data_IF_037214410526
#
_entry.id   IF_037214410526
#
_cell.length_a   1.000
_cell.length_b   1.000
_cell.length_c   1.000
_cell.angle_alpha   90.00
_cell.angle_beta   90.00
_cell.angle_gamma   90.00
#
_symmetry.space_group_name_H-M   'P 1'
#
loop_
_entity.id
_entity.type
_entity.pdbx_description
1 polymer ?
#
# COMPACT_ATOMS: atom_id res chain seq x y z
N UNK A 1 -10.36 -11.94 27.55
CA UNK A 1 -9.65 -10.58 27.04
C UNK A 1 -11.15 -10.01 27.33
N UNK A 2 -11.37 -8.96 28.11
CA UNK A 2 -12.04 -8.13 28.13
C UNK A 2 -12.21 -7.51 26.14
N UNK A 3 -13.82 -6.84 26.10
CA UNK A 3 -13.74 -5.83 25.02
C UNK A 3 -13.45 -4.58 24.75
N UNK A 4 -12.16 -4.25 24.18
CA UNK A 4 -12.07 -2.67 24.25
C UNK A 4 -13.32 -1.72 23.82
N UNK A 5 -14.34 -0.98 24.56
CA UNK A 5 -15.08 -0.34 24.67
C UNK A 5 -14.87 1.38 24.33
N UNK A 6 -15.44 1.93 23.31
CA UNK A 6 -15.09 3.21 23.09
C UNK A 6 -16.94 3.70 23.49
N UNK A 7 -16.90 3.95 24.82
CA UNK A 7 -18.51 3.69 25.40
C UNK A 7 -18.80 2.95 25.36
N UNK A 8 -20.43 3.79 24.60
CA UNK A 8 -21.34 2.14 24.11
C UNK A 8 -21.17 1.39 22.82
N UNK A 9 -19.77 1.77 22.23
CA UNK A 9 -19.64 1.21 21.03
C UNK A 9 -18.43 -0.07 21.67
N UNK A 10 -18.79 -1.12 21.22
CA UNK A 10 -17.64 -2.07 21.46
C UNK A 10 -17.06 -2.42 20.38
N UNK A 11 -15.64 -2.29 20.26
CA UNK A 11 -14.58 -2.34 19.28
C UNK A 11 -14.91 -4.23 18.80
N UNK A 12 -14.91 -4.04 17.33
CA UNK A 12 -14.98 -5.45 16.75
C UNK A 12 -13.04 -5.34 16.08
N UNK A 13 -13.07 -4.47 15.65
CA UNK A 13 -12.11 -4.54 14.87
C UNK A 13 -11.14 -3.37 14.75
N UNK A 14 -9.54 -2.99 14.85
CA UNK A 14 -9.50 -1.86 13.65
C UNK A 14 -9.77 -2.22 11.96
N UNK A 15 -10.29 -0.92 11.58
CA UNK A 15 -10.79 -1.05 10.47
C UNK A 15 -9.36 -0.08 9.43
N UNK A 16 -9.89 0.74 9.59
CA UNK A 16 -8.93 2.27 9.16
C UNK A 16 -8.01 2.70 9.94
N UNK A 17 -6.81 3.38 8.83
CA UNK A 17 -5.99 4.40 9.96
C UNK A 17 -5.62 5.37 8.47
N UNK A 18 -4.95 6.31 9.51
CA UNK A 18 -4.57 8.06 8.58
C UNK A 18 -3.74 9.00 9.25
N UNK A 19 -3.00 9.65 9.08
CA UNK A 19 -2.36 10.84 9.73
C UNK A 19 -2.92 11.29 10.78
N UNK A 20 -4.67 11.42 10.85
CA UNK A 20 -5.01 11.85 12.51
C UNK A 20 -5.78 10.58 13.10
N UNK A 21 -5.53 9.39 12.56
CA UNK A 21 -5.82 8.26 13.49
C UNK A 21 -6.38 7.39 13.21
N UNK A 22 -6.70 6.29 14.20
CA UNK A 22 -7.57 4.85 14.04
C UNK A 22 -8.81 5.32 13.62
N UNK A 23 -9.59 4.39 12.88
CA UNK A 23 -11.07 4.18 12.24
C UNK A 23 -11.08 3.19 13.03
N UNK A 24 -11.75 2.59 13.91
CA UNK A 24 -12.39 1.14 14.40
C UNK A 24 -13.79 0.51 13.93
N UNK A 25 -13.80 -0.53 13.59
CA UNK A 25 -15.23 -1.24 13.49
C UNK A 25 -15.60 -1.35 14.59
N UNK A 26 -17.04 -1.10 14.65
CA UNK A 26 -17.41 -1.25 16.15
C UNK A 26 -19.02 -1.49 15.94
N UNK A 27 -20.07 -1.87 17.00
CA UNK A 27 -21.45 -2.29 16.79
C UNK A 27 -21.93 -1.07 18.33
N UNK A 28 -23.10 -0.86 17.84
CA UNK A 28 -23.10 -0.07 19.30
C UNK A 28 -24.32 -1.67 20.36
N UNK A 29 -24.17 -0.73 21.55
CA UNK A 29 -24.31 -1.37 22.79
C UNK A 29 -26.21 -0.85 23.45
N UNK A 30 -26.37 0.08 22.60
CA UNK A 30 -27.87 0.63 22.96
C UNK A 30 -28.74 0.61 21.80
N UNK A 31 -28.21 0.74 20.77
CA UNK A 31 -28.97 0.13 19.38
C UNK A 31 -28.47 -1.30 18.61
N UNK A 32 -29.48 -2.36 18.57
CA UNK A 32 -29.35 -3.46 17.53
C UNK A 32 -29.49 -2.91 16.55
N UNK A 33 -28.51 -2.52 15.55
CA UNK A 33 -27.87 -1.80 14.65
C UNK A 33 -26.75 -2.58 13.73
N UNK A 34 -26.57 -2.40 12.30
CA UNK A 34 -25.53 -3.01 11.63
C UNK A 34 -24.17 -1.94 12.48
N UNK A 35 -22.74 -2.97 12.16
CA UNK A 35 -21.45 -2.28 12.46
C UNK A 35 -21.36 -0.41 12.27
N UNK A 36 -21.15 0.19 12.80
CA UNK A 36 -20.49 1.80 12.57
C UNK A 36 -19.14 1.38 12.02
N UNK A 37 -18.15 2.73 11.83
CA UNK A 37 -17.02 3.10 11.82
C UNK A 37 -17.09 4.08 12.77
N UNK A 38 -16.35 3.84 13.92
CA UNK A 38 -16.26 4.91 15.05
C UNK A 38 -14.49 5.53 15.29
N UNK A 39 -14.34 6.82 15.27
CA UNK A 39 -13.36 7.75 15.03
C UNK A 39 -13.13 8.64 16.51
N UNK A 40 -12.52 8.38 17.52
CA UNK A 40 -12.39 9.56 18.70
C UNK A 40 -11.60 10.61 17.92
N UNK A 41 -12.25 11.86 18.74
CA UNK A 41 -11.97 13.33 18.63
C UNK A 41 -10.99 13.25 19.82
N UNK A 42 -10.20 14.27 19.69
CA UNK A 42 -9.11 15.10 20.71
C UNK A 42 -9.79 15.54 22.08
N UNK A 43 -9.33 14.79 22.83
CA UNK A 43 -9.88 15.22 24.53
C UNK A 43 -9.81 16.71 24.70
N UNK A 44 -9.77 17.32 23.98
CA UNK A 44 -10.20 19.05 24.08
C UNK A 44 -11.00 19.67 23.45
N UNK A 45 -12.06 18.41 22.78
CA UNK A 45 -12.94 18.99 22.51
C UNK A 45 -14.54 19.19 23.67
N UNK A 46 -14.61 19.78 23.97
CA UNK A 46 -15.71 19.60 25.07
C UNK A 46 -17.52 19.69 24.81
N UNK A 47 -18.17 19.46 25.27
CA UNK A 47 -19.34 19.00 25.19
C UNK A 47 -20.51 20.27 24.62
N UNK A 48 -20.17 21.53 24.78
CA UNK A 48 -20.61 22.53 24.32
C UNK A 48 -20.24 22.92 22.80
N UNK A 49 -18.91 22.17 22.37
CA UNK A 49 -18.25 22.32 21.07
C UNK A 49 -19.14 20.93 20.29
N UNK A 50 -19.62 20.02 20.58
CA UNK A 50 -19.85 18.70 20.24
C UNK A 50 -21.32 18.96 19.30
N UNK A 51 -22.29 20.18 20.54
CA UNK A 51 -23.55 20.27 19.46
C UNK A 51 -23.29 21.48 18.93
N UNK A 52 -22.04 21.67 18.63
CA UNK A 52 -21.64 22.86 17.28
C UNK A 52 -21.22 22.23 16.10
N UNK A 53 -20.50 21.31 16.59
CA UNK A 53 -19.91 20.61 15.79
C UNK A 53 -21.15 19.79 14.92
N UNK A 54 -22.06 18.97 15.31
CA UNK A 54 -22.96 18.34 14.93
C UNK A 54 -23.62 19.45 13.93
N UNK A 55 -24.09 20.65 14.30
CA UNK A 55 -24.62 21.37 13.30
C UNK A 55 -23.98 21.76 12.00
N UNK A 56 -22.44 22.09 12.41
CA UNK A 56 -21.21 22.13 11.30
C UNK A 56 -21.83 21.27 10.36
N UNK A 57 -21.85 19.48 10.89
CA UNK A 57 -22.01 18.32 9.71
C UNK A 57 -22.51 18.43 9.18
N UNK A 58 -24.19 18.64 9.93
CA UNK A 58 -25.62 19.26 9.14
C UNK A 58 -25.63 19.97 8.44
N UNK A 59 -24.83 20.94 8.24
CA UNK A 59 -25.00 22.14 7.27
C UNK A 59 -23.79 21.75 6.39
N UNK A 60 -23.00 20.88 6.47
CA UNK A 60 -22.25 20.83 5.13
C UNK A 60 -23.16 19.10 4.24
N UNK A 61 -24.15 18.72 4.99
CA UNK A 61 -24.61 17.34 4.73
C UNK A 61 -24.76 17.08 3.45
N UNK A 62 -25.13 18.14 2.38
CA UNK A 62 -25.53 18.21 0.90
C UNK A 62 -24.13 18.09 0.07
N UNK A 63 -22.68 18.36 0.65
CA UNK A 63 -21.57 18.17 0.07
C UNK A 63 -20.99 17.10 1.05
N UNK A 64 -21.48 16.23 1.86
CA UNK A 64 -20.79 14.61 2.30
C UNK A 64 -21.26 13.73 1.70
N UNK A 65 -22.53 13.70 1.68
CA UNK A 65 -23.49 13.24 0.70
C UNK A 65 -22.94 13.17 -0.92
N UNK A 66 -22.66 12.07 -1.29
CA UNK A 66 -22.46 11.25 -2.27
C UNK A 66 -21.79 10.28 -3.19
N UNK A 67 -22.56 9.11 -3.49
CA UNK A 67 -22.35 7.67 -3.86
C UNK A 67 -21.29 7.20 -3.74
N UNK A 68 -20.08 7.60 -3.86
CA UNK A 68 -18.63 7.40 -3.73
C UNK A 68 -18.47 8.45 -2.32
N UNK A 69 -18.78 8.49 -1.71
CA UNK A 69 -18.54 9.23 -0.19
C UNK A 69 -18.74 8.20 0.94
N UNK A 70 -18.07 8.27 1.70
CA UNK A 70 -18.93 7.36 3.17
C UNK A 70 -19.62 8.34 4.13
N UNK A 71 -20.98 7.72 4.09
CA UNK A 71 -21.60 8.53 4.75
C UNK A 71 -21.39 8.62 6.58
N UNK A 72 -21.70 10.18 6.42
CA UNK A 72 -21.49 10.47 8.31
C UNK A 72 -22.93 10.11 9.03
N UNK A 73 -23.10 9.21 10.31
CA UNK A 73 -23.72 9.06 11.04
C UNK A 73 -24.16 10.21 11.94
N UNK A 74 -22.62 10.88 12.12
CA UNK A 74 -22.89 11.74 13.39
C UNK A 74 -21.43 11.81 14.25
N UNK A 75 -22.26 12.73 15.34
CA UNK A 75 -21.02 12.69 16.62
C UNK A 75 -21.66 12.46 17.81
N UNK A 76 -21.30 11.64 18.55
CA UNK A 76 -21.46 11.16 20.09
C UNK A 76 -20.73 11.53 21.37
N UNK A 77 -21.35 11.81 21.99
CA UNK A 77 -20.22 11.80 23.08
C UNK A 77 -19.97 11.01 24.22
N UNK A 78 -18.90 9.96 23.74
CA UNK A 78 -18.50 9.11 25.11
C UNK A 78 -18.10 9.56 25.98
N UNK A 79 -18.40 9.68 27.30
CA UNK A 79 -17.95 10.06 28.62
C UNK A 79 -17.25 11.58 28.62
N UNK A 80 -15.97 11.81 28.58
CA UNK A 80 -15.64 13.14 28.61
C UNK A 80 -15.30 12.99 27.11
N UNK A 81 -14.96 12.46 26.28
CA UNK A 81 -14.55 12.08 24.48
C UNK A 81 -15.96 12.26 23.95
N UNK A 82 -15.51 12.99 22.61
CA UNK A 82 -16.62 12.83 21.16
C UNK A 82 -15.76 11.72 20.73
N UNK A 83 -16.85 11.44 19.60
CA UNK A 83 -16.37 10.51 18.89
C UNK A 83 -16.91 11.00 17.36
N UNK A 84 -16.43 10.50 16.59
CA UNK A 84 -16.83 10.89 14.83
C UNK A 84 -17.68 9.16 14.39
N UNK A 85 -18.77 9.18 14.01
CA UNK A 85 -19.84 7.94 13.72
C UNK A 85 -20.05 8.23 11.48
N UNK A 86 -19.06 7.24 11.59
CA UNK A 86 -19.51 6.92 9.98
C UNK A 86 -20.23 5.69 9.64
N UNK A 87 -20.84 5.26 8.53
CA UNK A 87 -21.17 3.59 8.00
C UNK A 87 -20.33 3.18 7.75
N UNK A 88 -20.22 1.80 8.32
CA UNK A 88 -18.95 0.65 8.09
C UNK A 88 -19.41 0.05 6.35
N UNK A 89 -18.45 0.06 5.38
CA UNK A 89 -18.60 -0.36 4.17
C UNK A 89 -17.78 -1.78 3.99
N UNK A 90 -18.68 -3.33 4.30
CA UNK A 90 -18.11 -3.99 3.93
C UNK A 90 -17.39 -3.99 2.64
N UNK A 91 -16.25 -4.74 2.66
CA UNK A 91 -15.35 -4.62 1.31
C UNK A 91 -13.79 -4.54 2.17
N UNK A 92 -12.60 -4.85 1.07
CA UNK A 92 -11.17 -4.49 1.59
C UNK A 92 -10.73 -2.63 1.32
N UNK A 93 -10.10 -2.30 1.88
CA UNK A 93 -9.04 -0.72 1.31
C UNK A 93 -8.63 -1.25 0.10
N UNK A 94 -8.26 -0.12 -1.11
CA UNK A 94 -7.49 -0.35 -1.97
C UNK A 94 -6.23 -0.70 -2.00
N UNK A 95 -5.58 -0.24 -1.08
CA UNK A 95 -4.26 -0.58 -0.18
C UNK A 95 -4.48 -2.44 -0.65
N UNK A 96 -5.24 -2.90 0.41
CA UNK A 96 -5.15 -4.25 0.81
C UNK A 96 -5.53 -5.18 -0.23
N UNK A 97 -6.66 -4.24 -1.34
CA UNK A 97 -6.83 -5.31 -2.82
C UNK A 97 -5.14 -5.06 -3.22
N UNK A 98 -5.02 -4.03 -3.37
CA UNK A 98 -3.16 -4.03 -4.46
C UNK A 98 -2.75 -4.96 -3.85
N UNK A 99 -2.15 -4.81 -2.25
CA UNK A 99 -1.17 -5.89 -2.00
C UNK A 99 -1.14 -7.40 -2.02
N UNK A 100 -2.69 -7.61 -2.07
CA UNK A 100 -3.51 -8.93 -1.89
C UNK A 100 -3.71 -9.56 -3.60
N UNK A 101 -3.76 -8.56 -4.52
CA UNK A 101 -4.40 -9.30 -5.58
C UNK A 101 -2.95 -8.95 -6.97
N UNK A 102 -2.00 -7.81 -6.40
CA UNK A 102 -1.55 -7.34 -6.87
C UNK A 102 -1.95 -5.61 -8.18
N UNK A 103 -1.52 -4.80 -8.84
CA UNK A 103 -1.49 -4.16 -9.66
C UNK A 103 -3.30 -3.91 -10.39
N UNK A 104 -3.79 -2.86 -9.90
CA UNK A 104 -5.00 -3.04 -11.14
C UNK A 104 -4.57 -2.53 -12.55
N UNK A 105 -5.67 -3.68 -13.67
CA UNK A 105 -5.48 -2.81 -14.73
C UNK A 105 -6.12 -1.24 -15.14
N UNK A 106 -4.52 -0.82 -15.96
CA UNK A 106 -5.16 0.35 -16.10
C UNK A 106 -6.22 1.09 -16.27
N UNK A 107 -7.19 0.06 -17.23
CA UNK A 107 -8.49 0.41 -17.66
C UNK A 107 -9.57 0.88 -16.34
N UNK A 108 -9.22 -0.54 -15.56
CA UNK A 108 -10.50 -0.06 -14.53
C UNK A 108 -9.79 0.62 -13.04
N UNK A 109 -8.26 0.86 -13.13
CA UNK A 109 -7.54 1.93 -12.39
C UNK A 109 -8.19 3.74 -12.90
N UNK A 110 -8.41 3.75 -14.06
CA UNK A 110 -9.20 5.10 -14.62
C UNK A 110 -10.52 5.19 -14.16
N UNK A 111 -11.24 4.06 -14.14
CA UNK A 111 -12.74 4.28 -13.76
C UNK A 111 -12.50 4.32 -12.38
N UNK A 112 -11.41 3.44 -11.78
CA UNK A 112 -11.92 4.23 -9.85
C UNK A 112 -11.19 5.24 -10.12
N UNK A 113 -10.14 5.81 -10.57
CA UNK A 113 -10.33 7.57 -10.46
C UNK A 113 -11.04 8.55 -10.77
N UNK A 114 -12.20 7.71 -11.88
CA UNK A 114 -13.07 8.69 -12.07
C UNK A 114 -14.30 8.78 -11.03
N UNK A 115 -14.47 7.69 -10.80
CA UNK A 115 -15.52 7.56 -8.91
C UNK A 115 -15.32 8.54 -7.92
N UNK A 116 -13.85 8.22 -7.55
CA UNK A 116 -13.13 9.30 -6.95
C UNK A 116 -13.22 10.21 -7.23
N UNK A 117 -12.79 10.94 -8.61
CA UNK A 117 -12.75 12.91 -8.56
C UNK A 117 -14.44 13.07 -9.20
N UNK A 118 -15.45 12.23 -8.82
CA UNK A 118 -17.16 13.24 -8.59
C UNK A 118 -16.84 13.06 -7.41
N UNK A 119 -16.49 12.46 -6.28
CA UNK A 119 -16.85 12.25 -5.08
C UNK A 119 -16.03 14.07 -4.16
N UNK A 120 -14.84 13.47 -5.22
CA UNK A 120 -13.55 15.29 -4.84
C UNK A 120 -14.17 16.36 -5.76
N UNK A 121 -15.19 16.49 -6.60
CA UNK A 121 -15.32 17.59 -6.99
C UNK A 121 -16.63 17.39 -6.60
N UNK A 122 -17.82 16.72 -6.13
CA UNK A 122 -18.45 17.41 -5.33
C UNK A 122 -18.47 17.82 -3.69
N UNK A 123 -17.46 17.47 -3.46
CA UNK A 123 -16.58 18.18 -2.25
C UNK A 123 -16.90 19.73 -2.25
N UNK A 124 -15.34 19.85 -3.32
CA UNK A 124 -15.02 20.96 -3.98
C UNK A 124 -15.64 21.78 -4.21
N UNK A 125 -17.26 21.61 -5.00
CA UNK A 125 -18.28 21.99 -5.48
C UNK A 125 -18.89 22.95 -4.18
N UNK A 126 -18.68 22.36 -2.58
CA UNK A 126 -19.27 22.82 -1.40
C UNK A 126 -18.03 23.96 -0.69
N UNK A 127 -16.71 24.29 -1.81
CA UNK A 127 -15.67 24.40 -0.95
C UNK A 127 -15.20 23.67 0.33
N UNK A 128 -15.03 22.14 -0.30
CA UNK A 128 -14.17 21.61 1.16
C UNK A 128 -13.37 20.62 -0.07
N UNK A 129 -12.60 20.21 0.54
CA UNK A 129 -10.98 19.45 0.32
C UNK A 129 -10.95 18.06 1.52
N UNK A 130 -10.78 17.07 0.97
CA UNK A 130 -9.95 16.03 1.95
C UNK A 130 -8.76 16.13 2.64
N UNK A 131 -8.01 16.68 1.40
CA UNK A 131 -6.37 17.19 2.07
C UNK A 131 -5.80 15.70 2.26
N UNK A 132 -6.29 14.50 2.52
CA UNK A 132 -5.79 13.14 3.24
C UNK A 132 -6.14 11.97 2.25
N UNK A 133 -6.21 12.10 1.34
CA UNK A 133 -6.49 11.16 0.89
C UNK A 133 -5.90 9.99 0.39
N UNK A 134 -5.50 8.71 0.84
CA UNK A 134 -4.62 7.16 0.29
C UNK A 134 -5.56 6.36 0.30
N UNK A 135 -5.05 5.60 -0.39
CA UNK A 135 -5.42 4.16 -1.11
C UNK A 135 -5.95 2.84 0.56
N UNK A 136 -5.82 3.61 1.48
CA UNK A 136 -6.21 2.95 3.38
C UNK A 136 -7.18 3.63 3.48
N UNK A 137 -7.78 5.02 2.93
CA UNK A 137 -9.43 5.60 3.05
C UNK A 137 -10.09 5.09 1.64
N UNK A 138 -9.79 4.42 1.05
CA UNK A 138 -10.79 4.01 0.19
C UNK A 138 -11.01 2.83 0.41
N UNK A 139 -12.59 2.64 0.25
CA UNK A 139 -12.86 0.77 0.13
C UNK A 139 -13.97 0.42 -0.94
N UNK A 140 -13.27 -0.69 -1.50
CA UNK A 140 -13.72 -1.53 -2.57
C UNK A 140 -14.73 -2.25 -2.02
N UNK A 141 -15.86 -2.01 -2.34
CA UNK A 141 -17.20 -2.98 -2.22
C UNK A 141 -17.27 -4.11 -3.38
N UNK A 142 -17.70 -5.25 -2.65
CA UNK A 142 -17.63 -6.37 -3.70
C UNK A 142 -18.46 -5.90 -4.78
N UNK A 143 -19.38 -5.35 -4.87
CA UNK A 143 -20.01 -4.16 -6.26
C UNK A 143 -19.34 -3.77 -7.07
N UNK A 144 -17.75 -3.81 -6.84
CA UNK A 144 -17.01 -2.53 -7.77
C UNK A 144 -17.05 -1.36 -7.48
N UNK A 145 -18.07 -1.18 -6.39
CA UNK A 145 -18.27 0.58 -6.24
C UNK A 145 -17.16 1.06 -4.67
N UNK A 146 -16.29 1.97 -5.06
CA UNK A 146 -15.31 2.70 -4.16
C UNK A 146 -16.15 3.51 -3.46
N UNK A 147 -15.61 3.93 -2.00
CA UNK A 147 -16.03 4.65 -1.74
C UNK A 147 -14.75 5.47 -0.49
N UNK A 148 -15.16 6.72 -0.07
CA UNK A 148 -13.69 7.31 0.19
C UNK A 148 -14.65 7.58 1.96
N UNK A 149 -13.05 7.90 2.64
CA UNK A 149 -13.70 7.51 4.43
C UNK A 149 -12.51 9.11 4.36
N UNK A 150 -13.45 10.10 5.74
CA UNK A 150 -13.05 11.12 6.22
C UNK A 150 -13.31 12.52 5.69
N UNK A 151 -13.85 12.71 4.69
CA UNK A 151 -14.55 14.15 4.28
C UNK A 151 -15.11 14.90 5.39
N UNK A 152 -15.64 14.14 6.49
CA UNK A 152 -16.29 15.13 7.67
C UNK A 152 -15.09 15.20 8.64
N UNK A 153 -14.30 14.47 8.76
CA UNK A 153 -13.27 14.82 9.48
C UNK A 153 -12.29 16.17 9.11
N UNK A 154 -12.32 16.03 7.56
CA UNK A 154 -12.11 16.99 7.11
C UNK A 154 -12.33 18.33 7.72
N UNK A 155 -14.08 18.54 7.76
CA UNK A 155 -14.51 19.45 8.01
C UNK A 155 -13.71 19.85 9.10
N UNK A 156 -13.92 18.56 10.06
CA UNK A 156 -14.23 18.90 11.82
C UNK A 156 -12.75 19.69 11.45
N UNK A 157 -11.44 19.13 11.31
CA UNK A 157 -10.30 19.89 10.69
C UNK A 157 -9.94 21.31 10.82
N UNK A 158 -10.95 21.41 9.59
CA UNK A 158 -10.80 23.21 9.87
C UNK A 158 -11.37 23.75 11.10
N UNK A 159 -12.11 23.36 11.92
CA UNK A 159 -12.33 24.41 12.87
C UNK A 159 -11.79 23.66 14.32
N UNK A 160 -10.99 22.89 14.47
CA UNK A 160 -10.72 22.57 15.30
C UNK A 160 -9.00 21.86 14.88
N UNK A 161 -8.36 23.24 15.02
CA UNK A 161 -6.98 23.25 14.70
C UNK A 161 -6.02 22.87 15.56
N UNK A 162 -6.38 22.77 16.58
CA UNK A 162 -5.72 22.17 17.90
C UNK A 162 -5.80 20.33 17.91
N UNK A 163 -5.79 19.61 16.82
CA UNK A 163 -5.85 18.05 16.60
C UNK A 163 -3.92 17.78 16.96
N UNK A 164 -3.74 17.40 18.39
CA UNK A 164 -3.01 16.94 19.02
C UNK A 164 -3.08 15.56 19.21
N UNK A 165 -3.97 14.50 18.46
CA UNK A 165 -3.52 13.02 19.35
C UNK A 165 -2.33 12.58 18.49
N UNK A 166 -1.85 11.56 19.61
CA UNK A 166 -0.70 11.12 18.88
C UNK A 166 -0.89 10.67 17.61
N UNK A 167 0.15 11.25 16.56
CA UNK A 167 -0.02 11.04 15.34
C UNK A 167 0.66 9.12 15.10
N UNK A 168 -0.37 8.27 14.57
CA UNK A 168 0.96 7.36 14.27
C UNK A 168 1.53 7.58 13.22
N UNK A 169 2.75 6.85 13.22
CA UNK A 169 3.87 6.69 11.83
C UNK A 169 3.39 7.03 11.17
N UNK A 170 3.67 7.63 10.06
CA UNK A 170 3.14 7.72 8.38
C UNK A 170 2.85 6.36 7.55
N UNK A 171 2.27 5.39 7.20
CA UNK A 171 3.05 4.95 6.16
C UNK A 171 3.04 5.11 4.72
N UNK A 172 4.17 4.40 4.18
CA UNK A 172 4.57 4.47 2.70
C UNK A 172 3.59 5.57 1.85
N UNK A 173 2.13 4.51 2.29
CA UNK A 173 1.50 4.97 0.97
C UNK A 173 0.76 6.22 1.33
N UNK A 174 0.35 6.97 2.56
CA UNK A 174 -0.22 8.14 3.22
C UNK A 174 1.04 9.23 2.61
N UNK A 175 2.64 9.05 3.10
CA UNK A 175 3.55 9.72 2.90
C UNK A 175 3.62 10.16 1.39
N UNK A 176 3.54 8.82 0.07
CA UNK A 176 3.67 8.98 -0.77
C UNK A 176 2.68 9.97 -2.07
N UNK A 177 1.27 10.03 -1.26
CA UNK A 177 -0.31 10.59 -1.41
C UNK A 177 -0.08 12.39 -0.78
N UNK A 178 0.98 12.63 -0.08
CA UNK A 178 0.83 13.70 0.73
C UNK A 178 1.90 14.35 -0.31
N UNK A 179 0.77 15.84 -1.03
CA UNK A 179 1.46 16.97 -1.64
C UNK A 179 2.43 17.88 -1.20
N UNK A 180 3.50 18.46 -1.86
CA UNK A 180 4.78 18.84 -1.65
C UNK A 180 4.10 20.50 -0.80
N UNK A 181 3.37 20.79 -1.29
CA UNK A 181 2.55 21.99 -0.31
C UNK A 181 2.28 21.63 0.77
N UNK A 182 1.63 20.70 1.29
CA UNK A 182 1.32 20.30 2.40
C UNK A 182 2.16 19.98 3.48
N UNK A 183 3.83 19.83 2.32
CA UNK A 183 5.25 19.46 3.81
C UNK A 183 5.79 20.57 4.36
N UNK A 184 5.18 21.92 3.84
CA UNK A 184 5.43 23.79 4.16
C UNK A 184 5.27 23.85 5.30
N UNK A 185 6.23 24.18 6.17
CA UNK A 185 5.26 25.17 7.26
C UNK A 185 3.86 25.86 7.24
N UNK A 186 3.64 26.67 6.05
CA UNK A 186 2.26 27.43 6.17
C UNK A 186 1.74 26.07 4.89
N UNK A 187 1.09 25.18 4.89
CA UNK A 187 0.25 23.97 4.25
C UNK A 187 -0.53 24.83 2.92
N UNK A 188 -1.08 24.71 1.99
CA UNK A 188 -1.95 25.41 1.08
C UNK A 188 -3.13 25.04 1.34
N UNK A 189 -4.14 25.92 1.72
CA UNK A 189 -5.38 25.42 1.44
C UNK A 189 -6.63 24.84 -0.11
N UNK A 190 -5.70 24.10 -0.74
CA UNK A 190 -6.17 24.11 -2.06
C UNK A 190 -6.56 22.42 -2.74
N UNK A 191 -7.88 22.18 -3.51
CA UNK A 191 -8.35 21.10 -3.51
C UNK A 191 -7.03 21.08 -4.37
N UNK A 192 -6.04 21.51 -5.19
CA UNK A 192 -5.44 20.69 -6.07
C UNK A 192 -4.51 19.63 -5.33
N UNK A 193 -4.17 20.12 -3.92
CA UNK A 193 -3.64 18.54 -3.00
C UNK A 193 -4.09 17.57 -3.64
N UNK A 194 -5.58 17.33 -3.25
CA UNK A 194 -6.43 15.93 -3.46
C UNK A 194 -6.02 15.30 -4.45
N UNK A 195 -5.83 16.24 -6.27
CA UNK A 195 -5.35 15.75 -7.65
C UNK A 195 -4.24 15.09 -7.63
N UNK A 196 -3.18 15.99 -6.79
CA UNK A 196 -1.97 14.93 -6.72
C UNK A 196 -2.33 13.64 -5.55
N UNK A 197 -2.68 13.80 -4.85
CA UNK A 197 -3.16 12.49 -3.62
C UNK A 197 -3.95 11.45 -4.71
N UNK A 198 -4.34 12.10 -5.39
CA UNK A 198 -5.39 10.77 -6.45
C UNK A 198 -4.55 10.32 -7.24
N UNK A 199 -3.72 11.29 -7.91
CA UNK A 199 -2.69 11.05 -9.12
C UNK A 199 -1.90 9.82 -8.96
N UNK A 200 -1.25 10.48 -6.94
CA UNK A 200 -0.39 9.08 -6.62
C UNK A 200 -1.29 8.01 -5.93
N UNK A 201 -2.64 8.03 -5.58
CA UNK A 201 -3.47 6.40 -5.60
C UNK A 201 -3.70 6.00 -7.29
N UNK A 202 -3.71 6.85 -8.10
CA UNK A 202 -3.92 5.75 -9.62
C UNK A 202 -2.41 5.07 -9.80
N UNK A 203 -0.96 5.65 -9.48
CA UNK A 203 0.11 5.53 -9.87
C UNK A 203 0.13 4.16 -8.97
N UNK A 204 -0.21 4.12 -7.39
CA UNK A 204 -0.13 2.85 -6.52
C UNK A 204 -1.11 2.00 -7.47
N UNK A 205 -2.16 2.10 -7.73
CA UNK A 205 -3.34 1.42 -8.34
C UNK A 205 -2.29 0.29 -9.53
N UNK A 206 -2.17 1.17 -10.41
CA UNK A 206 -1.26 0.14 -12.14
C UNK A 206 -0.48 -0.15 -11.38
N UNK A 207 0.59 0.01 -10.45
CA UNK A 207 2.04 -0.36 -10.24
C UNK A 207 2.18 -1.02 -9.28
N UNK A 208 1.83 -1.12 -8.11
CA UNK A 208 1.81 -1.81 -7.03
C UNK A 208 2.65 -1.30 -6.00
N UNK A 209 3.18 0.25 -6.06
CA UNK A 209 4.38 0.81 -5.56
C UNK A 209 3.69 2.10 -5.17
N UNK A 210 4.30 2.48 -4.27
CA UNK A 210 4.06 4.12 -4.07
C UNK A 210 4.68 5.02 -4.63
N UNK A 211 3.90 6.26 -4.55
CA UNK A 211 4.98 7.66 -5.67
C UNK A 211 5.82 8.05 -4.63
N UNK A 212 7.20 8.24 -5.18
CA UNK A 212 8.62 8.52 -4.72
C UNK A 212 8.80 9.66 -4.71
N UNK A 213 7.68 10.32 -5.30
CA UNK A 213 7.86 12.59 -5.23
C UNK A 213 8.39 13.02 -6.18
N UNK A 214 9.37 11.81 -6.72
CA UNK A 214 10.42 12.02 -7.64
C UNK A 214 9.77 13.05 -9.17
N UNK A 215 10.29 14.09 -9.89
CA UNK A 215 9.54 14.90 -10.77
C UNK A 215 9.45 13.69 -12.20
N UNK A 216 7.80 13.81 -12.50
CA UNK A 216 7.75 12.92 -13.37
C UNK A 216 7.89 13.34 -14.50
N UNK A 217 9.14 13.20 -15.16
CA UNK A 217 9.24 13.44 -16.65
C UNK A 217 9.34 12.55 -17.30
N UNK A 218 8.14 11.98 -18.09
CA UNK A 218 7.79 11.15 -19.16
C UNK A 218 9.06 10.18 -20.02
N UNK A 219 10.22 11.04 -20.24
CA UNK A 219 10.52 10.77 -21.24
C UNK A 219 11.63 10.51 -20.55
N UNK A 220 12.35 10.66 -19.42
CA UNK A 220 13.50 9.31 -18.56
C UNK A 220 13.10 8.05 -18.39
N UNK A 221 14.01 7.46 -18.87
CA UNK A 221 13.16 6.10 -18.83
C UNK A 221 13.79 5.83 -16.86
N UNK A 222 14.19 6.27 -16.23
CA UNK A 222 14.24 6.39 -15.01
C UNK A 222 13.08 6.48 -14.04
N UNK A 223 12.03 7.27 -14.88
CA UNK A 223 11.16 7.82 -14.50
C UNK A 223 10.06 6.48 -13.72
N UNK A 224 9.47 6.44 -12.66
CA UNK A 224 8.50 5.82 -12.41
C UNK A 224 7.43 5.56 -13.30
N UNK A 225 7.15 7.03 -13.95
CA UNK A 225 5.78 6.58 -14.96
C UNK A 225 6.12 5.53 -16.18
N UNK A 226 7.61 5.65 -16.45
CA UNK A 226 8.12 4.86 -17.88
C UNK A 226 7.71 3.17 -17.51
N UNK A 227 7.22 3.12 -16.95
CA UNK A 227 6.75 1.73 -16.31
C UNK A 227 5.17 1.56 -16.88
N UNK A 228 4.13 2.52 -16.98
CA UNK A 228 3.03 2.70 -17.47
C UNK A 228 2.38 2.79 -18.55
N UNK A 229 1.14 2.67 -19.43
CA UNK A 229 0.81 3.27 -20.76
C UNK A 229 1.24 4.22 -21.23
N UNK A 230 1.73 4.54 -22.17
CA UNK A 230 2.22 6.09 -23.16
C UNK A 230 0.99 6.59 -23.24
N UNK A 231 -0.14 6.38 -23.37
CA UNK A 231 -1.72 6.95 -22.96
C UNK A 231 -2.13 7.66 -21.84
N UNK A 232 -1.36 7.13 -20.58
CA UNK A 232 -1.53 7.60 -19.30
C UNK A 232 -0.42 8.62 -18.48
N UNK A 233 0.89 8.03 -18.94
CA UNK A 233 1.40 8.98 -18.55
C UNK A 233 1.64 10.54 -18.80
N UNK A 234 0.82 11.27 -19.57
CA UNK A 234 0.59 12.96 -19.58
C UNK A 234 0.00 13.16 -18.32
N UNK A 235 -1.45 12.18 -18.15
CA UNK A 235 -2.44 12.62 -17.33
C UNK A 235 -1.83 12.63 -15.84
N UNK A 236 -0.97 11.44 -15.83
CA UNK A 236 0.16 11.19 -13.99
C UNK A 236 0.68 12.23 -13.95
N UNK A 237 1.46 12.32 -15.02
CA UNK A 237 2.38 13.42 -14.52
C UNK A 237 2.15 15.10 -14.69
N UNK A 238 0.81 15.66 -14.91
CA UNK A 238 -0.09 16.70 -14.91
C UNK A 238 -0.92 16.38 -13.36
N UNK A 239 -1.09 15.56 -13.30
CA UNK A 239 -1.98 14.94 -11.70
C UNK A 239 -0.58 15.46 -10.62
N UNK A 240 1.02 14.82 -10.67
CA UNK A 240 1.53 14.56 -10.10
C UNK A 240 2.30 15.94 -9.82
N UNK A 241 2.33 16.73 -10.90
CA UNK A 241 3.08 17.68 -10.62
C UNK A 241 3.54 18.84 -9.62
N UNK A 242 4.86 19.06 -9.21
CA UNK A 242 5.44 19.33 -7.98
C UNK A 242 4.60 20.57 -7.69
N UNK A 243 4.42 21.45 -8.53
CA UNK A 243 3.88 22.79 -8.08
C UNK A 243 2.03 22.50 -8.62
N UNK A 244 1.04 22.71 -7.69
CA UNK A 244 -0.13 22.82 -7.83
C UNK A 244 -0.39 23.97 -8.78
N UNK A 245 0.05 25.04 -9.44
CA UNK A 245 -0.37 26.37 -10.91
C UNK A 245 -0.53 24.65 -11.84
N UNK A 246 0.36 24.03 -11.92
CA UNK A 246 0.36 23.15 -13.12
C UNK A 246 0.09 21.85 -12.87
N UNK A 247 -1.16 21.39 -11.98
CA UNK A 247 -1.82 20.28 -12.09
C UNK A 247 -3.36 20.93 -12.84
N UNK A 248 -3.96 20.01 -12.68
CA UNK A 248 -5.47 20.50 -13.16
C UNK A 248 -6.31 21.61 -12.50
N UNK A 249 -6.46 22.35 -12.87
CA UNK A 249 -7.18 24.26 -12.23
C UNK A 249 -8.84 23.66 -11.47
N UNK A 250 -9.33 22.68 -12.14
CA UNK A 250 -10.48 21.87 -11.24
C UNK A 250 -10.81 20.99 -11.75
N UNK A 251 -11.52 20.18 -11.33
CA UNK A 251 -12.06 18.49 -10.96
C UNK A 251 -12.56 18.39 -12.58
N UNK A 252 -13.69 19.07 -13.12
CA UNK A 252 -13.95 18.99 -14.44
C UNK A 252 -13.42 18.77 -15.58
N UNK A 253 -12.01 19.24 -15.64
CA UNK A 253 -11.26 18.94 -16.52
C UNK A 253 -9.94 17.80 -16.36
N UNK A 254 -10.30 17.33 -15.09
CA UNK A 254 -9.57 16.20 -14.60
C UNK A 254 -10.66 14.87 -15.03
N UNK A 255 -11.77 15.07 -14.73
CA UNK A 255 -12.95 14.13 -15.26
C UNK A 255 -13.29 14.21 -16.82
N UNK A 256 -12.55 15.13 -17.60
CA UNK A 256 -12.80 15.21 -19.19
C UNK A 256 -11.09 13.88 -19.29
N UNK A 257 -9.68 14.48 -18.66
CA UNK A 257 -9.30 13.98 -19.26
C UNK A 257 -9.05 12.49 -18.99
N UNK A 258 -8.84 12.14 -17.88
CA UNK A 258 -9.50 10.66 -17.13
C UNK A 258 -10.30 9.56 -17.96
N UNK A 259 -11.52 10.37 -18.62
CA UNK A 259 -12.16 9.50 -20.08
C UNK A 259 -11.38 9.23 -21.02
N UNK A 260 -11.47 10.48 -21.55
CA UNK A 260 -10.49 10.51 -22.96
C UNK A 260 -9.72 9.25 -22.85
N UNK A 261 -8.74 9.63 -21.68
CA UNK A 261 -7.86 8.46 -21.40
C UNK A 261 -8.29 7.23 -21.65
N UNK A 262 -9.12 6.81 -20.91
CA UNK A 262 -9.97 5.58 -20.77
C UNK A 262 -10.46 5.41 -22.12
N UNK A 263 -11.31 5.76 -22.97
CA UNK A 263 -11.81 5.78 -24.15
C UNK A 263 -10.81 5.08 -25.23
N UNK A 264 -9.31 6.25 -25.13
CA UNK A 264 -8.38 5.29 -25.79
C UNK A 264 -7.57 4.03 -25.48
N UNK A 265 -7.35 4.39 -24.15
CA UNK A 265 -7.04 2.98 -24.01
C UNK A 265 -7.91 1.75 -23.98
N UNK A 266 -9.17 1.82 -24.23
CA UNK A 266 -10.26 0.65 -24.76
C UNK A 266 -9.95 0.38 -26.29
N UNK A 267 -9.79 2.27 -27.30
CA UNK A 267 -9.73 1.76 -28.85
C UNK A 267 -8.52 1.24 -29.30
N UNK A 268 -7.23 1.69 -28.27
CA UNK A 268 -6.13 1.09 -28.77
C UNK A 268 -6.17 -0.70 -28.21
N UNK A 269 -6.74 -1.08 -27.42
CA UNK A 269 -7.24 -2.80 -27.15
C UNK A 269 -7.95 -3.42 -28.01
N UNK A 270 -9.21 -2.17 -28.54
CA UNK A 270 -9.71 -3.56 -29.67
C UNK A 270 -9.21 -3.54 -31.13
N UNK A 271 -8.57 -2.23 -31.33
CA UNK A 271 -7.33 -2.40 -32.52
C UNK A 271 -5.98 -3.45 -32.61
N UNK A 272 -5.64 -3.63 -31.25
CA UNK A 272 -4.91 -4.61 -31.20
C UNK A 272 -5.58 -6.03 -31.21
N UNK A 273 -6.62 -6.16 -30.91
CA UNK A 273 -7.23 -7.34 -30.84
C UNK A 273 -7.95 -7.78 -32.22
N UNK A 274 -8.09 -6.40 -32.98
CA UNK A 274 -8.70 -6.59 -34.56
C UNK A 274 -7.53 -7.13 -35.58
N UNK A 275 -6.34 -6.16 -35.16
CA UNK A 275 -5.11 -6.32 -36.18
C UNK A 275 -4.08 -7.23 -35.93
N UNK A 276 -4.43 -7.84 -34.86
CA UNK A 276 -3.84 -9.31 -34.84
C UNK A 276 -4.77 -10.48 -35.07
N UNK A 277 -3.98 -11.45 -35.86
CA UNK A 277 -4.33 -12.34 -36.89
C UNK A 277 -4.56 -13.26 -35.54
N UNK A 278 -5.50 -13.92 -35.14
CA UNK A 278 -5.94 -15.33 -34.15
C UNK A 278 -4.30 -15.86 -34.34
N UNK A 279 -4.09 -16.49 -33.42
CA UNK A 279 -2.68 -17.35 -33.66
C UNK A 279 -3.27 -18.64 -34.56
N UNK A 280 -2.79 -18.92 -35.85
CA UNK A 280 -3.32 -20.02 -36.63
C UNK A 280 -2.81 -20.65 -35.65
N UNK A 281 -4.05 -22.52 -35.85
CA UNK A 281 -3.98 -23.46 -35.11
C UNK A 281 -2.60 -23.81 -35.60
N UNK A 282 -1.73 -23.70 -34.71
CA UNK A 282 0.05 -24.73 -34.93
C UNK A 282 -0.32 -25.74 -35.56
N UNK A 283 0.03 -26.15 -37.30
CA UNK A 283 0.12 -27.63 -37.24
C UNK A 283 0.73 -28.58 -36.85
N UNK A 284 -0.56 -29.33 -36.44
CA UNK A 284 -0.23 -29.97 -35.01
C UNK A 284 1.06 -30.82 -35.32
N UNK A 285 2.32 -30.87 -34.43
CA UNK A 285 3.37 -31.82 -34.78
C UNK A 285 3.23 -32.86 -34.63
N UNK A 286 3.73 -33.62 -35.89
CA UNK A 286 3.31 -34.75 -35.91
C UNK A 286 3.71 -36.01 -34.87
N UNK A 287 2.46 -36.63 -33.98
CA UNK A 287 3.12 -36.78 -33.11
C UNK A 287 3.84 -38.28 -32.70
N UNK A 288 4.57 -38.55 -31.75
CA UNK A 288 5.61 -39.02 -32.16
C UNK A 288 5.42 -40.40 -32.14
N UNK A 289 6.08 -41.58 -32.94
CA UNK A 289 5.25 -42.94 -32.83
C UNK A 289 4.93 -43.50 -32.16
N UNK A 290 4.00 -44.20 -31.94
CA UNK A 290 4.00 -44.85 -29.93
C UNK A 290 5.25 -45.90 -30.14
N UNK A 291 5.38 -45.61 -29.20
CA UNK A 291 6.87 -46.23 -28.42
C UNK A 291 6.35 -47.83 -28.46
N UNK A 292 6.81 -48.87 -29.22
CA UNK A 292 6.44 -50.37 -29.16
C UNK A 292 6.93 -50.85 -27.55
N UNK A 293 6.19 -50.94 -26.30
CA UNK A 293 5.75 -51.55 -25.27
C UNK A 293 6.41 -53.12 -25.44
N UNK A 294 7.64 -52.84 -24.96
CA UNK A 294 8.40 -54.42 -24.81
C UNK A 294 7.45 -54.57 -23.92
N UNK A 295 7.47 -55.96 -24.49
CA UNK A 295 6.42 -57.55 -23.45
C UNK A 295 6.70 -57.55 -22.22
N UNK A 296 6.25 -57.39 -20.88
CA UNK A 296 6.46 -57.53 -19.70
C UNK A 296 7.68 -59.19 -19.33
N UNK A 297 7.77 -60.09 -20.30
CA UNK A 297 8.12 -61.47 -20.62
C UNK A 297 9.76 -61.45 -20.64
N UNK A 298 10.25 -60.41 -21.45
CA UNK A 298 11.91 -59.82 -21.73
C UNK A 298 12.40 -59.37 -20.35
N UNK A 299 11.82 -58.65 -19.52
CA UNK A 299 12.02 -58.05 -18.57
C UNK A 299 12.40 -58.99 -17.56
N UNK A 300 11.65 -60.26 -16.95
CA UNK A 300 11.53 -61.35 -16.41
C UNK A 300 13.01 -62.42 -16.45
N UNK A 301 13.43 -62.14 -17.62
CA UNK A 301 14.45 -63.09 -18.26
C UNK A 301 15.77 -62.41 -17.46
N UNK A 302 16.44 -61.13 -17.52
CA UNK A 302 17.60 -60.80 -17.56
C UNK A 302 17.48 -60.51 -15.70
N UNK A 303 16.79 -60.05 -15.19
CA UNK A 303 16.93 -60.08 -13.43
C UNK A 303 17.47 -61.47 -12.94
N UNK A 304 17.01 -62.95 -13.25
CA UNK A 304 17.83 -63.46 -12.99
C UNK A 304 19.13 -63.92 -13.01
N UNK A 305 20.01 -63.11 -14.17
CA UNK A 305 21.31 -63.43 -14.39
C UNK A 305 21.98 -62.46 -13.45
N UNK A 306 21.57 -61.10 -13.59
CA UNK A 306 22.36 -60.03 -12.72
C UNK A 306 22.57 -60.51 -11.05
N UNK A 307 21.83 -61.35 -10.29
CA UNK A 307 21.26 -61.98 -8.98
C UNK A 307 22.85 -62.46 -8.85
N UNK A 308 23.08 -63.84 -9.48
CA UNK A 308 24.02 -64.83 -9.37
C UNK A 308 25.52 -63.87 -9.80
N UNK A 309 25.63 -63.17 -10.80
CA UNK A 309 27.07 -62.06 -10.89
C UNK A 309 27.55 -61.47 -9.90
N UNK A 310 26.48 -60.72 -9.07
CA UNK A 310 26.78 -59.77 -7.65
C UNK A 310 27.40 -60.55 -6.87
N UNK A 311 27.15 -61.93 -6.34
CA UNK A 311 27.47 -62.44 -5.50
C UNK A 311 28.35 -63.30 -5.68
N UNK A 312 28.98 -63.66 -6.59
CA UNK A 312 30.09 -63.94 -7.44
C UNK A 312 31.62 -63.02 -7.29
N UNK A 313 31.03 -61.61 -7.77
CA UNK A 313 31.98 -60.13 -7.90
C UNK A 313 32.58 -60.07 -6.07
N UNK A 314 31.20 -60.34 -5.31
CA UNK A 314 31.13 -59.81 -4.05
C UNK A 314 32.13 -61.10 -3.08
N UNK A 315 32.22 -61.93 -3.25
CA UNK A 315 33.26 -63.20 -2.79
C UNK A 315 33.95 -62.99 -2.92
N UNK A 316 34.82 -62.46 -4.30
CA UNK A 316 36.14 -62.19 -4.64
C UNK A 316 37.18 -60.87 -3.87
N UNK A 317 35.95 -60.23 -4.07
CA UNK A 317 36.38 -58.68 -3.28
C UNK A 317 36.70 -59.01 -1.68
N UNK A 318 35.52 -60.15 -1.07
CA UNK A 318 36.10 -60.25 0.52
C UNK A 318 37.56 -60.67 0.53
N UNK A 319 38.02 -62.39 -0.55
CA UNK A 319 39.22 -62.45 -0.47
C UNK A 319 40.50 -62.12 -0.85
N UNK A 320 40.53 -60.47 -1.75
CA UNK A 320 41.43 -60.03 -1.90
C UNK A 320 41.50 -58.49 -0.69
N UNK A 321 40.79 -58.81 -0.10
CA UNK A 321 40.94 -57.39 1.24
C UNK A 321 41.43 -58.29 2.08
N UNK A 322 40.94 -59.07 2.86
CA UNK A 322 41.74 -60.16 4.05
C UNK A 322 42.76 -60.52 3.55
N UNK A 323 43.47 -60.58 2.56
CA UNK A 323 45.21 -61.29 2.35
C UNK A 323 45.92 -60.18 2.63
N UNK A 324 45.64 -58.91 3.12
CA UNK A 324 46.64 -57.40 3.14
C UNK A 324 46.61 -56.96 4.73
N UNK A 325 47.27 -57.53 5.44
CA UNK A 325 47.75 -57.08 6.72
C UNK A 325 49.16 -57.16 6.89
N UNK A 326 50.02 -56.39 7.77
CA UNK A 326 51.10 -56.36 8.01
C UNK A 326 51.98 -55.62 7.02
N UNK A 327 52.97 -54.55 7.41
CA UNK A 327 53.55 -54.31 8.72
C UNK A 327 53.55 -52.83 9.24
N UNK A 328 54.29 -52.62 10.45
CA UNK A 328 55.38 -51.55 10.78
C UNK A 328 54.82 -49.94 10.71
N UNK A 329 54.62 -49.56 11.79
CA UNK A 329 54.85 -48.80 12.71
C UNK A 329 55.54 -46.88 12.03
N UNK A 330 55.62 -45.75 12.79
CA UNK A 330 56.64 -45.01 12.70
C UNK A 330 55.61 -43.65 12.89
N UNK A 331 55.67 -42.64 14.11
CA UNK A 331 55.64 -41.40 14.29
C UNK A 331 56.41 -40.15 13.65
N UNK A 332 55.93 -39.14 13.70
CA UNK A 332 56.58 -37.70 13.07
C UNK A 332 55.73 -36.47 12.92
N UNK A 333 55.89 -35.77 14.39
CA UNK A 333 55.78 -34.54 14.89
C UNK A 333 56.15 -33.16 13.78
N UNK A 334 55.30 -32.23 13.70
CA UNK A 334 55.54 -30.37 13.47
C UNK A 334 54.71 -30.09 12.44
N UNK A 335 54.93 -28.30 13.19
CA UNK A 335 54.12 -27.19 13.15
C UNK A 335 54.34 -26.43 11.54
N UNK A 336 53.35 -25.67 11.44
CA UNK A 336 53.07 -24.30 11.72
C UNK A 336 54.04 -23.34 11.20
N UNK A 337 53.75 -21.84 10.63
CA UNK A 337 52.68 -21.23 10.14
C UNK A 337 52.61 -20.70 9.05
N UNK A 338 51.46 -19.55 9.08
CA UNK A 338 51.06 -18.61 8.30
C UNK A 338 51.80 -17.29 7.59
N UNK A 339 52.30 -16.75 6.63
CA UNK A 339 52.65 -15.67 6.87
C UNK A 339 51.69 -13.98 6.29
N UNK A 340 52.47 -12.61 6.79
CA UNK A 340 51.47 -11.65 6.21
C UNK A 340 52.48 -10.40 5.66
N UNK A 341 51.68 -9.22 4.54
CA UNK A 341 51.70 -7.96 4.31
C UNK A 341 51.18 -7.86 2.90
N UNK A 342 50.44 -7.32 2.27
CA UNK A 342 51.05 -5.85 2.20
C UNK A 342 51.60 -4.87 1.71
N UNK A 343 51.93 -3.52 1.14
CA UNK A 343 50.58 -2.62 0.67
C UNK A 343 50.70 -2.23 -0.81
N UNK A 344 49.38 -0.87 -1.37
CA UNK A 344 50.08 0.37 -0.94
C UNK A 344 49.09 0.96 -2.29
N UNK A 345 48.24 2.41 -1.91
CA UNK A 345 48.00 3.65 -2.34
C UNK A 345 46.80 3.56 -3.80
N UNK A 346 46.74 4.72 -3.78
CA UNK A 346 45.67 4.58 -4.66
C UNK A 346 44.82 6.05 -4.64
N UNK A 347 44.50 7.00 -3.96
CA UNK A 347 43.95 8.52 -4.39
C UNK A 347 42.60 8.17 -5.12
N UNK A 348 41.75 9.14 -4.49
CA UNK A 348 40.66 10.41 -5.16
C UNK A 348 39.39 10.77 -4.96
N UNK A 349 39.03 11.83 -4.84
CA UNK A 349 37.57 12.35 -4.44
C UNK A 349 36.43 12.10 -4.21
N UNK A 350 35.69 12.90 -2.98
CA UNK A 350 34.42 12.83 -2.30
C UNK A 350 33.11 13.04 -2.64
N UNK A 351 32.20 12.52 -2.55
CA UNK A 351 30.92 13.01 -1.95
C UNK A 351 30.04 12.78 -1.06
N UNK A 352 30.20 13.31 0.11
CA UNK A 352 29.57 12.70 0.86
C UNK A 352 28.30 13.00 1.36
N UNK A 353 27.28 11.69 1.88
CA UNK A 353 25.93 11.76 2.29
C UNK A 353 25.71 11.92 3.72
N UNK A 354 24.84 13.15 4.63
CA UNK A 354 24.83 13.22 5.41
C UNK A 354 24.04 12.24 6.26
N UNK A 355 24.43 11.24 7.15
CA UNK A 355 23.35 10.32 8.11
C UNK A 355 22.99 11.00 8.73
N UNK A 356 21.52 11.00 9.00
CA UNK A 356 20.58 11.62 10.37
C UNK A 356 20.93 10.74 11.40
N UNK A 357 21.72 11.14 12.46
CA UNK A 357 21.24 10.45 13.88
C UNK A 357 20.53 11.54 14.60
N UNK A 358 19.57 10.52 15.43
CA UNK A 358 18.46 11.43 16.49
C UNK A 358 19.71 11.58 17.71
N UNK A 359 19.02 12.95 18.36
CA UNK A 359 19.54 13.51 19.41
C UNK A 359 19.22 12.44 20.30
N UNK A 360 20.33 12.77 21.83
CA UNK A 360 20.02 11.85 23.07
C UNK A 360 18.87 12.92 23.66
N UNK A 361 17.73 12.06 24.24
CA UNK A 361 16.89 12.85 25.01
C UNK A 361 17.57 13.15 26.60
N UNK A 362 17.39 14.68 27.13
CA UNK A 362 17.97 14.83 28.43
C UNK A 362 16.73 14.77 29.35
N UNK A 363 16.78 13.84 30.15
CA UNK A 363 15.87 14.01 31.20
C UNK A 363 15.77 15.00 32.08
N UNK A 364 14.65 15.80 32.11
CA UNK A 364 14.81 16.99 33.05
C UNK A 364 13.34 16.50 34.10
N UNK A 365 13.90 16.48 35.23
CA UNK A 365 12.77 16.39 36.60
C UNK A 365 12.01 17.43 37.12
N UNK A 366 11.01 18.04 37.18
CA UNK A 366 10.74 19.25 37.67
C UNK A 366 10.74 18.99 39.38
N UNK A 367 11.19 20.15 39.92
CA UNK A 367 11.82 20.15 41.58
C UNK A 367 10.50 20.72 41.99
N UNK A 368 9.92 20.49 43.08
CA UNK A 368 8.73 21.80 43.35
C UNK A 368 9.34 23.14 44.34
N UNK A 369 8.28 23.88 44.15
CA UNK A 369 8.08 24.89 44.60
C UNK A 369 9.05 25.96 45.68
N UNK A 370 8.95 27.43 45.14
CA UNK A 370 8.68 28.15 45.90
C UNK A 370 8.03 29.41 45.56
N UNK A 371 7.47 30.16 46.69
CA UNK A 371 6.66 31.54 46.43
C UNK A 371 7.66 32.27 46.43
N UNK A 372 7.53 33.74 46.42
CA UNK A 372 7.08 35.16 46.62
C UNK A 372 5.96 35.64 47.16
N UNK A 373 6.30 36.08 48.54
CA UNK A 373 5.50 37.56 48.08
C UNK A 373 6.37 38.47 48.24
N UNK A 374 6.11 40.02 47.79
CA UNK A 374 4.69 40.08 48.51
C UNK A 374 3.68 40.94 47.50
#
# INVERSE_FOLDING_TARGET
SEPLLIGDYIVLDKFLADQDGVIYKAQSRVADSDPVCVRLLPSGVKRRQTKWLVRLLESRSRWLTHRHLAATRGLDQVRKEVVLLTEFIPGATLAEAVFRNGPVAPSLALQYAMQLGSALKHAADGHLHHGRLTPEMIVLTDTGVLKLYGLDYAVLRRYLPTITLERPPLSELAISCQAPEQRMPNPLDDHRTDIYALGAALFFMMTGRPWNGAMGNAANPQSPLASLPPTVQPLLARMLAFQPTHRYANYGDLLRDLRTTHEAMLEQALDEATNHPRPQPRLALPTPPPRRRFSARAVRLMTISGIGGCLVLAAVIFSVVSGRVDDSDAAGNGGVPVYSGATDSGHSASADVPVYRPAKQASVIPSAASKPTE
#
